data_IF_126668666838
#
_entry.id   IF_126668666838
#
_cell.length_a   1.000
_cell.length_b   1.000
_cell.length_c   1.000
_cell.angle_alpha   90.00
_cell.angle_beta   90.00
_cell.angle_gamma   90.00
#
_symmetry.space_group_name_H-M   'P 1'
#
loop_
_entity.id
_entity.type
_entity.pdbx_description
1 polymer ?
#
# COMPACT_ATOMS: atom_id res chain seq x y z
N UNK A 1 7.95 82.64 29.16
CA UNK A 1 7.11 81.83 28.81
C UNK A 1 8.09 80.47 27.97
N UNK A 2 8.14 79.57 28.82
CA UNK A 2 8.91 78.49 28.40
C UNK A 2 7.80 77.34 28.25
N UNK A 3 8.37 76.43 26.57
CA UNK A 3 7.14 75.26 26.40
C UNK A 3 8.43 74.16 26.53
N UNK A 4 8.71 73.33 27.27
CA UNK A 4 8.72 72.23 27.47
C UNK A 4 8.41 70.84 26.10
N UNK A 5 9.34 70.06 25.59
CA UNK A 5 9.27 69.61 24.59
C UNK A 5 8.82 67.64 24.48
N UNK A 6 7.97 67.56 24.68
CA UNK A 6 7.78 65.69 25.17
C UNK A 6 8.08 64.90 24.08
N UNK A 7 9.20 64.22 24.16
CA UNK A 7 9.16 63.13 23.45
C UNK A 7 8.70 62.01 23.36
N UNK A 8 7.96 61.22 22.28
CA UNK A 8 7.17 59.94 22.50
C UNK A 8 8.37 59.14 21.73
N UNK A 9 8.84 58.03 22.55
CA UNK A 9 9.19 56.93 21.94
C UNK A 9 7.69 55.83 21.71
N UNK A 10 7.57 55.70 20.32
CA UNK A 10 7.02 54.48 19.97
C UNK A 10 8.24 53.03 19.67
N UNK A 11 8.05 52.09 21.06
CA UNK A 11 8.48 50.58 20.67
C UNK A 11 7.66 49.91 19.94
N UNK A 12 8.59 48.99 18.24
CA UNK A 12 7.81 48.19 17.68
C UNK A 12 8.32 47.28 18.51
N UNK A 13 7.82 45.66 18.37
CA UNK A 13 7.83 44.67 18.83
C UNK A 13 7.94 43.41 17.89
N UNK A 14 8.87 43.08 18.05
CA UNK A 14 9.41 41.83 17.22
C UNK A 14 9.11 40.95 15.41
N UNK A 15 9.91 41.54 14.85
CA UNK A 15 9.47 41.25 13.39
C UNK A 15 10.94 39.75 13.02
N UNK A 16 10.62 38.74 14.19
CA UNK A 16 11.52 37.65 13.77
C UNK A 16 11.09 36.27 13.79
N UNK A 17 9.34 36.37 13.73
CA UNK A 17 8.87 34.79 13.33
C UNK A 17 8.67 34.57 11.77
N UNK A 18 8.53 35.90 11.11
CA UNK A 18 7.98 35.37 9.59
C UNK A 18 8.87 34.76 8.53
N UNK A 19 10.34 34.68 9.02
CA UNK A 19 11.10 34.34 8.43
C UNK A 19 12.20 32.93 8.35
N UNK A 20 11.39 32.21 9.44
CA UNK A 20 11.67 30.70 9.04
C UNK A 20 10.33 29.55 8.91
N UNK A 21 9.46 30.43 8.34
CA UNK A 21 8.22 30.02 7.54
C UNK A 21 8.32 29.55 6.11
N UNK A 22 9.66 30.83 5.25
CA UNK A 22 9.47 30.74 3.88
C UNK A 22 10.40 29.80 3.47
N UNK A 23 11.88 29.26 4.65
CA UNK A 23 12.51 28.91 4.02
C UNK A 23 12.69 27.09 4.21
N UNK A 24 11.09 26.15 4.81
CA UNK A 24 11.16 25.36 4.88
C UNK A 24 10.24 24.82 3.75
N UNK A 25 9.30 25.66 3.12
CA UNK A 25 8.91 26.05 1.58
C UNK A 25 9.69 25.37 0.67
N UNK A 26 11.44 26.30 0.86
CA UNK A 26 12.10 26.85 -0.46
C UNK A 26 12.82 25.08 -0.68
N UNK A 27 13.02 23.79 0.55
CA UNK A 27 13.50 22.85 0.97
C UNK A 27 12.71 21.78 -0.36
N UNK A 28 11.53 21.94 0.20
CA UNK A 28 10.74 20.54 -0.90
C UNK A 28 10.36 21.06 -2.39
N UNK A 29 10.75 22.15 -2.30
CA UNK A 29 10.76 22.41 -4.06
C UNK A 29 11.80 22.59 -4.96
N UNK A 30 12.94 21.69 -4.46
CA UNK A 30 13.89 22.19 -5.63
C UNK A 30 14.97 20.46 -5.71
N UNK A 31 13.74 18.98 -5.48
CA UNK A 31 14.11 18.10 -5.77
C UNK A 31 13.38 16.93 -6.88
N UNK A 32 12.70 18.22 -7.47
CA UNK A 32 11.81 17.57 -8.85
C UNK A 32 12.50 18.13 -10.30
N UNK A 33 13.12 18.59 -10.47
CA UNK A 33 14.59 17.66 -11.62
C UNK A 33 14.24 16.53 -11.68
N UNK A 34 13.18 15.83 -11.70
CA UNK A 34 13.13 14.54 -12.16
C UNK A 34 13.48 13.99 -13.60
N UNK A 35 14.61 13.44 -14.06
CA UNK A 35 15.00 12.42 -14.88
C UNK A 35 13.57 11.87 -15.00
N UNK A 36 13.20 11.75 -16.01
CA UNK A 36 11.52 10.98 -16.37
C UNK A 36 12.82 9.93 -16.95
N UNK A 37 13.28 9.25 -16.21
CA UNK A 37 13.71 7.55 -16.47
C UNK A 37 12.49 7.25 -17.06
N UNK A 38 11.78 6.72 -17.84
CA UNK A 38 11.22 5.82 -18.63
C UNK A 38 11.84 4.60 -18.28
N UNK A 39 11.25 3.84 -17.21
CA UNK A 39 11.71 2.55 -16.65
C UNK A 39 11.58 1.92 -17.54
N UNK A 40 12.43 1.36 -18.29
CA UNK A 40 12.61 0.44 -19.36
C UNK A 40 12.06 -0.64 -18.88
N UNK A 41 10.70 -0.76 -19.46
CA UNK A 41 10.39 -2.61 -18.96
C UNK A 41 11.36 -3.65 -19.40
N UNK A 42 11.89 -4.11 -18.22
CA UNK A 42 12.16 -5.46 -18.69
C UNK A 42 11.37 -6.72 -19.30
N UNK A 43 10.88 -7.06 -20.12
CA UNK A 43 9.69 -7.98 -20.49
C UNK A 43 10.23 -8.92 -19.31
N UNK A 44 9.51 -9.01 -18.03
CA UNK A 44 10.19 -9.93 -16.84
C UNK A 44 9.30 -11.21 -17.59
N UNK A 45 9.85 -12.24 -17.42
CA UNK A 45 9.20 -14.01 -17.94
C UNK A 45 7.94 -13.99 -17.42
N UNK A 46 7.19 -14.78 -17.89
CA UNK A 46 5.44 -14.52 -17.56
C UNK A 46 5.58 -15.48 -15.89
N UNK A 47 5.34 -14.43 -15.02
CA UNK A 47 5.42 -14.90 -13.51
C UNK A 47 4.08 -15.54 -13.20
N UNK A 48 3.65 -16.35 -13.48
CA UNK A 48 2.18 -17.37 -13.20
C UNK A 48 2.47 -17.47 -11.54
N UNK A 49 3.49 -17.57 -11.11
CA UNK A 49 3.62 -18.12 -9.73
C UNK A 49 2.84 -17.23 -8.54
N UNK A 50 3.49 -15.54 -9.01
CA UNK A 50 2.68 -14.71 -8.31
C UNK A 50 1.37 -13.93 -8.18
N UNK A 51 0.77 -14.77 -9.46
CA UNK A 51 -0.80 -14.95 -9.30
C UNK A 51 -1.23 -15.54 -8.81
N UNK A 52 -0.94 -16.55 -7.96
CA UNK A 52 -1.20 -17.90 -6.70
C UNK A 52 -0.58 -17.21 -5.84
N UNK A 53 0.21 -16.70 -5.78
CA UNK A 53 0.40 -16.45 -4.14
C UNK A 53 -1.13 -15.72 -3.70
N UNK A 54 -0.70 -16.01 -1.91
CA UNK A 54 -1.98 -15.17 -1.12
C UNK A 54 -1.79 -13.99 -0.75
N UNK A 55 -2.80 -13.27 -1.32
CA UNK A 55 -2.88 -11.67 -1.15
C UNK A 55 -2.17 -11.90 0.58
N UNK A 56 -1.94 -10.69 1.19
CA UNK A 56 -1.91 -10.27 2.54
C UNK A 56 -3.06 -10.09 3.28
N UNK A 57 -3.32 -10.38 4.56
CA UNK A 57 -4.44 -10.10 5.21
C UNK A 57 -4.42 -8.94 5.98
N UNK A 58 -5.46 -8.58 6.40
CA UNK A 58 -5.34 -7.68 7.26
C UNK A 58 -4.52 -7.71 8.64
N UNK A 59 -4.13 -9.06 9.42
CA UNK A 59 -3.25 -9.69 10.36
C UNK A 59 -1.99 -9.19 9.71
N UNK A 60 -1.67 -9.34 8.69
CA UNK A 60 -0.43 -9.21 7.76
C UNK A 60 0.12 -7.56 7.88
N UNK A 61 -0.72 -7.15 7.25
CA UNK A 61 -0.16 -5.59 6.89
C UNK A 61 -0.45 -4.79 8.49
N UNK A 62 -1.34 -5.32 9.59
CA UNK A 62 -1.24 -4.63 10.67
C UNK A 62 -0.14 -4.98 11.77
N UNK A 63 0.54 -6.01 11.66
CA UNK A 63 1.74 -6.68 12.30
C UNK A 63 3.18 -6.67 11.42
N UNK A 64 2.85 -5.93 10.03
CA UNK A 64 3.70 -4.85 9.26
C UNK A 64 4.21 -3.41 9.70
N UNK A 65 3.12 -2.99 10.12
CA UNK A 65 2.38 -1.63 10.51
C UNK A 65 3.34 -1.51 11.87
N UNK A 66 3.08 -2.48 13.04
CA UNK A 66 3.20 -2.34 13.82
C UNK A 66 4.97 -2.43 13.93
N UNK A 67 5.49 -3.41 13.59
CA UNK A 67 7.37 -3.92 13.04
C UNK A 67 7.60 -2.33 12.58
N UNK A 68 7.37 -1.99 11.53
CA UNK A 68 8.13 -0.50 10.63
C UNK A 68 7.62 0.78 11.90
N UNK A 69 6.68 0.58 12.24
CA UNK A 69 5.99 1.98 13.63
C UNK A 69 7.27 1.22 14.84
N UNK A 70 8.23 0.16 14.98
CA UNK A 70 9.13 0.47 16.45
C UNK A 70 8.12 -0.23 17.35
N UNK A 71 6.97 -0.52 17.47
CA UNK A 71 6.35 -0.85 18.90
C UNK A 71 6.41 -1.97 19.55
N UNK A 72 7.46 -1.16 20.12
CA UNK A 72 8.26 -3.04 21.07
C UNK A 72 7.74 -3.85 21.36
N UNK A 73 6.34 -3.53 22.43
CA UNK A 73 5.57 -4.05 23.19
C UNK A 73 4.05 -3.66 22.50
N UNK A 74 3.73 -4.80 21.31
CA UNK A 74 2.24 -4.66 21.02
C UNK A 74 1.34 -5.54 22.15
N UNK A 75 0.33 -4.35 22.84
CA UNK A 75 -0.54 -5.19 23.66
C UNK A 75 -1.54 -6.37 22.97
N UNK A 76 -0.67 -7.44 22.41
CA UNK A 76 -1.29 -8.64 21.37
C UNK A 76 -2.84 -8.54 22.70
N UNK A 77 -3.00 -9.17 23.74
CA UNK A 77 -3.89 -9.13 24.34
C UNK A 77 -5.34 -8.25 24.00
N UNK A 78 -4.71 -6.88 23.98
CA UNK A 78 -5.64 -5.96 23.38
C UNK A 78 -6.46 -5.92 21.69
N UNK A 79 -5.44 -6.25 20.67
CA UNK A 79 -5.73 -6.50 19.52
C UNK A 79 -6.65 -7.88 19.94
N UNK A 80 -6.18 -8.85 19.85
CA UNK A 80 -7.37 -9.98 19.95
C UNK A 80 -8.68 -9.80 20.27
N UNK A 81 -8.73 -9.05 21.78
CA UNK A 81 -10.07 -9.00 22.37
C UNK A 81 -11.34 -7.93 20.95
N UNK A 82 -10.35 -7.28 20.51
CA UNK A 82 -11.10 -6.32 19.10
C UNK A 82 -11.30 -7.11 18.24
N UNK A 83 -10.73 -8.13 17.32
CA UNK A 83 -11.17 -9.04 16.57
C UNK A 83 -12.22 -9.31 16.87
N UNK A 84 -13.17 -9.81 15.49
CA UNK A 84 -14.80 -10.30 15.40
C UNK A 84 -14.87 -11.64 15.91
N UNK A 85 -13.75 -12.47 15.69
CA UNK A 85 -13.44 -13.97 16.45
C UNK A 85 -13.83 -13.40 17.46
N UNK A 86 -12.83 -12.90 18.15
CA UNK A 86 -13.54 -13.12 19.75
C UNK A 86 -14.54 -12.42 20.18
N UNK A 87 -15.23 -11.27 19.50
CA UNK A 87 -15.98 -10.68 19.93
C UNK A 87 -17.75 -12.00 19.70
N UNK A 88 -17.26 -12.80 18.48
CA UNK A 88 -18.66 -13.37 18.12
C UNK A 88 -18.49 -14.78 19.20
N UNK A 89 -17.77 -15.35 19.38
CA UNK A 89 -17.35 -16.90 20.24
C UNK A 89 -17.92 -16.63 21.44
N UNK A 90 -18.76 -17.67 22.09
CA UNK A 90 -19.04 -17.97 22.95
C UNK A 90 -18.44 -17.53 24.91
N UNK A 91 -18.71 -16.86 25.03
CA UNK A 91 -17.78 -16.54 26.83
C UNK A 91 -16.93 -17.21 26.98
N UNK A 92 -17.19 -18.53 27.53
CA UNK A 92 -16.59 -19.61 27.62
C UNK A 92 -15.32 -20.28 27.11
N UNK A 93 -15.40 -20.01 26.00
CA UNK A 93 -14.52 -19.81 24.67
C UNK A 93 -12.91 -19.28 25.30
N UNK A 94 -13.65 -17.94 25.08
CA UNK A 94 -12.84 -16.36 25.03
C UNK A 94 -11.42 -16.82 25.73
N UNK A 95 -11.61 -17.21 27.27
CA UNK A 95 -10.28 -17.15 28.02
C UNK A 95 -9.46 -18.14 27.06
N UNK A 96 -9.69 -19.55 27.28
CA UNK A 96 -8.89 -20.00 25.75
C UNK A 96 -8.07 -20.12 24.62
N UNK A 97 -8.79 -19.02 23.51
CA UNK A 97 -8.88 -18.09 22.65
C UNK A 97 -7.54 -17.27 23.20
N UNK A 98 -8.12 -16.08 24.44
CA UNK A 98 -6.75 -15.30 24.30
C UNK A 98 -5.13 -16.55 24.75
N UNK A 99 -5.35 -17.24 25.31
CA UNK A 99 -4.19 -17.86 25.75
C UNK A 99 -3.44 -18.36 24.60
N UNK A 100 -4.04 -19.34 23.33
CA UNK A 100 -3.75 -19.57 22.52
C UNK A 100 -3.49 -18.31 21.54
N UNK A 101 -4.39 -17.17 21.15
CA UNK A 101 -3.78 -16.12 20.44
C UNK A 101 -3.08 -15.10 20.22
N UNK A 102 -2.89 -15.00 21.41
CA UNK A 102 -1.42 -14.33 22.02
C UNK A 102 -0.61 -14.20 21.91
N UNK A 103 0.23 -15.63 22.46
CA UNK A 103 1.70 -15.89 21.93
C UNK A 103 1.69 -16.45 20.23
N UNK A 104 0.53 -16.77 20.06
CA UNK A 104 0.08 -17.01 18.20
C UNK A 104 1.08 -15.64 17.54
N UNK A 105 0.20 -14.72 17.80
CA UNK A 105 0.66 -13.59 17.20
C UNK A 105 1.72 -12.49 17.75
N UNK A 106 2.18 -12.89 19.30
CA UNK A 106 3.41 -12.60 18.99
C UNK A 106 4.66 -12.72 18.81
N UNK A 107 4.40 -14.42 18.61
CA UNK A 107 5.36 -15.65 18.10
C UNK A 107 5.72 -15.00 16.13
N UNK A 108 4.43 -14.65 15.83
CA UNK A 108 4.42 -13.63 14.29
C UNK A 108 4.88 -12.58 14.55
N UNK A 109 4.63 -11.94 14.83
CA UNK A 109 5.58 -10.58 15.35
C UNK A 109 6.89 -10.59 15.21
N UNK A 110 7.36 -11.34 16.06
CA UNK A 110 8.64 -11.47 16.40
C UNK A 110 9.10 -12.18 15.13
N UNK A 111 8.86 -12.82 14.40
CA UNK A 111 9.86 -13.37 13.31
C UNK A 111 9.14 -12.60 11.99
N UNK A 112 8.03 -11.95 11.74
CA UNK A 112 8.07 -11.44 10.70
C UNK A 112 9.22 -10.26 9.93
N UNK A 113 9.68 -10.35 9.12
CA UNK A 113 10.53 -9.19 8.18
C UNK A 113 9.29 -8.86 7.27
N UNK A 114 8.94 -7.54 7.37
CA UNK A 114 8.10 -6.95 6.31
C UNK A 114 8.97 -6.52 5.48
N UNK A 115 10.27 -6.16 5.55
CA UNK A 115 10.93 -5.83 3.85
C UNK A 115 11.49 -7.06 3.18
N UNK A 116 11.24 -8.49 3.75
CA UNK A 116 11.48 -9.85 2.83
C UNK A 116 10.12 -10.38 1.99
N UNK A 117 8.89 -10.52 3.13
CA UNK A 117 7.78 -10.81 3.07
C UNK A 117 7.24 -9.93 2.03
N UNK A 118 6.94 -8.86 2.15
CA UNK A 118 6.66 -7.65 1.66
C UNK A 118 4.68 -7.67 1.63
N UNK A 119 3.89 -6.50 1.00
CA UNK A 119 2.69 -7.02 0.87
C UNK A 119 2.29 -7.05 -0.74
N UNK A 120 1.11 -8.25 -0.40
CA UNK A 120 1.24 -8.42 -1.93
C UNK A 120 -0.73 -8.07 -2.19
N UNK A 121 -1.08 -7.41 -3.29
CA UNK A 121 -2.31 -6.83 -3.00
C UNK A 121 -3.14 -7.39 -4.81
N UNK A 122 -4.28 -8.32 -4.34
CA UNK A 122 -4.87 -7.98 -6.00
C UNK A 122 -6.42 -7.71 -5.75
N UNK A 123 -6.11 -6.89 -6.96
CA UNK A 123 -7.53 -6.08 -6.92
C UNK A 123 -8.01 -6.48 -8.61
N UNK A 124 -9.53 -6.31 -8.57
CA UNK A 124 -10.04 -5.50 -10.01
C UNK A 124 -9.61 -4.66 -10.43
N UNK A 125 -9.18 -4.36 -12.15
CA UNK A 125 -9.11 -3.08 -12.45
C UNK A 125 -9.73 -3.08 -13.68
N UNK A 126 -9.56 -1.94 -14.48
CA UNK A 126 -10.26 -1.88 -16.12
C UNK A 126 -8.83 -1.46 -16.93
N UNK A 127 -8.53 -2.08 -17.49
CA UNK A 127 -7.57 -1.54 -19.02
C UNK A 127 -8.17 -1.94 -19.82
N UNK A 128 -7.24 -0.80 -20.80
CA UNK A 128 -7.94 -0.04 -22.35
C UNK A 128 -6.37 0.01 -23.14
N UNK A 129 -6.42 -0.96 -23.73
CA UNK A 129 -5.35 -0.94 -24.82
C UNK A 129 -6.17 0.02 -26.08
N UNK A 130 -5.38 0.87 -26.23
CA UNK A 130 -4.88 1.78 -28.01
C UNK A 130 -3.48 1.42 -28.25
N UNK A 131 -4.22 0.53 -29.39
CA UNK A 131 -3.04 0.28 -30.79
C UNK A 131 -2.98 1.67 -31.48
N UNK A 132 -1.12 1.94 -30.73
CA UNK A 132 -1.14 3.00 -31.79
C UNK A 132 -1.22 3.36 -33.21
N UNK A 133 -1.47 4.46 -33.36
CA UNK A 133 -1.25 4.65 -35.20
C UNK A 133 0.19 5.48 -35.43
N UNK A 134 0.57 5.72 -37.05
CA UNK A 134 1.61 5.64 -37.23
C UNK A 134 2.95 6.91 -36.41
N UNK A 135 2.15 7.45 -35.90
CA UNK A 135 3.43 8.82 -35.06
C UNK A 135 3.27 8.60 -33.66
N UNK A 136 1.99 7.53 -32.71
CA UNK A 136 1.62 7.54 -31.72
C UNK A 136 2.01 6.25 -31.42
N UNK A 137 2.45 5.84 -30.39
CA UNK A 137 2.93 4.85 -29.51
C UNK A 137 1.67 4.02 -28.99
N UNK A 138 1.51 2.73 -29.05
CA UNK A 138 1.03 1.89 -28.34
C UNK A 138 0.79 2.01 -26.68
N UNK A 139 -0.92 1.88 -26.26
CA UNK A 139 -0.94 2.61 -25.06
C UNK A 139 -1.64 1.44 -24.28
N UNK A 140 -1.29 1.14 -22.98
CA UNK A 140 -1.80 0.46 -22.00
C UNK A 140 -2.06 1.42 -20.89
N UNK A 141 -3.78 1.58 -20.86
CA UNK A 141 -4.37 2.63 -19.65
C UNK A 141 -4.93 1.28 -18.22
N UNK A 142 -4.35 1.45 -17.31
CA UNK A 142 -4.87 0.83 -15.98
C UNK A 142 -6.28 2.05 -15.36
N UNK A 143 -7.22 1.41 -15.15
CA UNK A 143 -7.99 2.09 -14.42
C UNK A 143 -8.06 1.65 -13.17
N UNK A 144 -7.60 2.37 -12.16
CA UNK A 144 -7.76 1.76 -10.54
C UNK A 144 -9.53 2.21 -10.15
N UNK A 145 -9.36 1.67 -8.57
CA UNK A 145 -10.97 2.07 -8.28
C UNK A 145 -11.24 3.21 -7.86
N UNK A 146 -10.38 3.74 -7.32
CA UNK A 146 -10.05 4.93 -6.92
C UNK A 146 -9.91 6.09 -7.57
N UNK A 147 -10.20 7.65 -7.81
CA UNK A 147 -10.11 8.91 -8.48
C UNK A 147 -9.55 9.23 -7.25
N UNK A 148 -8.00 9.97 -7.69
CA UNK A 148 -7.11 10.51 -6.39
C UNK A 148 -5.69 9.72 -5.98
N UNK A 149 -5.57 9.67 -5.27
CA UNK A 149 -4.60 9.28 -4.58
C UNK A 149 -4.92 7.66 -4.26
N UNK A 150 -4.28 7.23 -4.91
CA UNK A 150 -4.09 5.79 -5.02
C UNK A 150 -3.79 4.60 -3.50
N UNK A 151 -4.26 4.22 -2.80
CA UNK A 151 -4.04 3.66 -1.73
C UNK A 151 -5.37 2.18 -1.19
N UNK A 152 -4.34 1.29 -0.63
CA UNK A 152 -5.37 0.40 -0.10
C UNK A 152 -5.53 0.43 1.44
N UNK A 153 -6.80 0.51 1.68
CA UNK A 153 -7.25 0.50 2.75
C UNK A 153 -7.06 -1.31 3.48
N UNK A 154 -7.08 -1.21 4.81
CA UNK A 154 -7.14 -2.57 5.93
C UNK A 154 -7.09 -2.52 6.56
N UNK A 155 -7.98 -3.21 7.67
CA UNK A 155 -8.58 -2.60 8.86
C UNK A 155 -8.23 -3.76 10.17
N UNK A 156 -7.12 -3.77 10.86
CA UNK A 156 -6.36 -4.41 11.76
C UNK A 156 -6.85 -4.47 13.05
N UNK A 157 -8.13 -5.41 13.83
CA UNK A 157 -8.29 -5.25 15.21
C UNK A 157 -8.79 -3.66 16.11
N UNK A 158 -9.67 -3.13 15.00
CA UNK A 158 -10.22 -1.67 15.25
C UNK A 158 -9.04 -0.56 14.43
N UNK A 159 -7.65 -0.64 13.76
CA UNK A 159 -7.07 -0.08 13.02
C UNK A 159 -7.36 -0.07 12.09
N UNK A 160 -7.56 1.35 11.08
CA UNK A 160 -7.61 1.24 9.80
C UNK A 160 -5.97 1.84 9.51
N UNK A 161 -5.94 1.20 8.07
CA UNK A 161 -4.48 1.63 7.80
C UNK A 161 -4.75 1.29 6.12
N UNK A 162 -3.62 2.69 5.65
CA UNK A 162 -3.45 2.88 4.44
C UNK A 162 -2.37 2.30 4.00
N UNK A 163 -2.59 1.47 3.17
CA UNK A 163 -1.16 1.04 2.06
C UNK A 163 -1.00 1.83 1.13
N UNK A 164 -0.33 2.62 0.80
CA UNK A 164 0.54 3.50 -0.31
C UNK A 164 1.95 3.25 -0.76
N UNK A 165 1.35 3.11 -1.95
CA UNK A 165 2.26 2.36 -3.05
C UNK A 165 2.94 3.98 -3.43
N UNK A 166 4.37 4.16 -3.40
CA UNK A 166 4.71 4.91 -3.91
C UNK A 166 4.96 5.08 -5.23
N UNK A 167 4.59 6.09 -6.09
CA UNK A 167 4.91 6.14 -7.50
C UNK A 167 3.67 5.22 -8.61
N UNK A 168 2.75 5.30 -7.86
CA UNK A 168 1.85 4.02 -8.78
C UNK A 168 0.90 4.49 -9.72
N UNK A 169 0.68 5.96 -9.49
CA UNK A 169 0.53 7.04 -10.50
C UNK A 169 1.20 6.56 -12.06
N UNK A 170 2.49 6.67 -11.75
CA UNK A 170 3.42 6.17 -13.45
C UNK A 170 2.61 4.74 -14.04
N UNK A 171 1.84 3.97 -13.32
CA UNK A 171 1.49 3.06 -14.06
C UNK A 171 -0.43 2.81 -14.51
N UNK A 172 -0.50 4.10 -14.67
CA UNK A 172 -2.13 4.44 -14.84
C UNK A 172 -2.06 4.23 -16.48
N UNK A 173 -0.79 4.95 -17.06
CA UNK A 173 -0.63 5.01 -18.79
C UNK A 173 0.91 4.23 -18.72
N UNK A 174 1.31 3.55 -19.83
CA UNK A 174 2.05 2.76 -20.18
C UNK A 174 1.96 2.98 -21.49
N UNK A 175 3.31 3.47 -21.87
CA UNK A 175 3.90 3.26 -23.15
C UNK A 175 4.25 1.70 -23.49
N UNK A 176 3.85 1.13 -24.48
CA UNK A 176 3.98 0.25 -25.21
C UNK A 176 5.52 -0.02 -25.90
N UNK A 177 6.52 -1.13 -25.92
CA UNK A 177 7.25 -1.42 -27.01
C UNK A 177 6.67 -2.17 -28.15
N UNK A 178 7.33 -2.50 -29.11
CA UNK A 178 6.97 -3.57 -30.24
C UNK A 178 6.12 -4.77 -29.27
N UNK A 179 7.04 -5.06 -29.15
CA UNK A 179 7.07 -6.82 -28.30
C UNK A 179 6.15 -7.08 -27.27
N UNK A 180 5.70 -6.07 -26.31
CA UNK A 180 4.80 -5.46 -25.57
C UNK A 180 2.97 -5.62 -25.85
N UNK A 181 2.68 -4.82 -27.52
CA UNK A 181 2.10 -4.53 -28.16
C UNK A 181 1.51 -5.71 -28.43
N UNK A 182 2.52 -6.60 -29.01
CA UNK A 182 2.12 -7.47 -29.23
C UNK A 182 1.73 -8.97 -28.46
N UNK A 183 2.17 -8.51 -27.33
CA UNK A 183 2.02 -9.80 -26.62
C UNK A 183 0.42 -9.35 -25.70
N UNK A 184 0.04 -8.14 -25.55
CA UNK A 184 -0.94 -7.44 -25.09
C UNK A 184 -2.37 -7.87 -26.18
N UNK A 185 -1.70 -7.59 -27.46
CA UNK A 185 -2.80 -7.57 -28.48
C UNK A 185 -3.11 -9.26 -28.50
N UNK A 186 -2.65 -10.23 -27.99
CA UNK A 186 -2.23 -11.52 -28.23
C UNK A 186 -3.49 -12.02 -26.85
N UNK A 187 -3.15 -11.42 -25.77
CA UNK A 187 -3.57 -11.94 -24.32
C UNK A 187 -4.88 -10.89 -23.51
N UNK A 188 -5.05 -9.66 -24.38
CA UNK A 188 -5.65 -8.75 -23.69
C UNK A 188 -7.58 -9.21 -24.26
N UNK A 189 -7.94 -9.93 -23.03
CA UNK A 189 -9.88 -10.16 -23.39
C UNK A 189 -10.55 -8.76 -24.12
N UNK A 190 -11.55 -8.90 -24.93
CA UNK A 190 -12.14 -8.02 -25.37
C UNK A 190 -12.91 -6.85 -23.89
N UNK A 191 -13.02 -7.70 -22.89
CA UNK A 191 -13.92 -7.17 -21.74
C UNK A 191 -12.62 -6.40 -21.14
N UNK A 192 -13.09 -4.98 -20.63
CA UNK A 192 -11.80 -4.18 -20.24
C UNK A 192 -11.00 -5.27 -18.63
N UNK A 193 -11.96 -5.42 -17.85
CA UNK A 193 -11.74 -6.32 -16.82
C UNK A 193 -10.67 -7.28 -16.85
N UNK A 194 -10.10 -6.89 -15.88
CA UNK A 194 -8.71 -7.48 -15.29
C UNK A 194 -8.37 -7.51 -13.97
N UNK A 195 -7.39 -8.82 -13.47
CA UNK A 195 -6.97 -8.81 -12.33
C UNK A 195 -5.66 -7.72 -12.29
N UNK A 196 -5.86 -7.15 -11.82
CA UNK A 196 -4.19 -6.30 -10.89
C UNK A 196 -3.43 -7.24 -9.55
N UNK A 197 -2.20 -7.71 -9.88
CA UNK A 197 -1.59 -8.00 -9.43
C UNK A 197 -0.20 -7.24 -8.67
N UNK A 198 -0.10 -6.64 -7.27
CA UNK A 198 0.82 -5.47 -6.93
C UNK A 198 1.60 -6.62 -5.36
N UNK A 199 2.87 -7.04 -5.89
CA UNK A 199 3.51 -6.79 -5.11
C UNK A 199 4.86 -5.72 -4.35
N UNK A 200 4.33 -5.22 -3.10
CA UNK A 200 4.85 -3.98 -2.31
C UNK A 200 5.93 -4.14 -1.34
N UNK A 201 6.64 -3.65 -1.22
CA UNK A 201 8.10 -3.50 -0.06
C UNK A 201 7.68 -2.46 0.47
N UNK A 202 7.25 -2.82 2.15
CA UNK A 202 6.82 -1.44 2.99
C UNK A 202 8.22 -1.24 2.94
N UNK A 203 8.15 0.10 3.27
CA UNK A 203 9.50 1.20 3.88
C UNK A 203 9.34 1.54 5.15
N UNK A 204 8.27 2.29 5.45
CA UNK A 204 7.66 2.83 6.70
C UNK A 204 6.37 3.06 7.36
N UNK A 205 6.55 3.05 8.65
CA UNK A 205 5.37 3.62 8.93
C UNK A 205 5.46 4.75 9.76
N UNK A 206 3.58 5.62 10.06
CA UNK A 206 3.97 6.25 10.94
C UNK A 206 2.37 6.38 11.74
N UNK A 207 2.53 5.74 13.03
CA UNK A 207 1.64 5.09 13.96
C UNK A 207 0.63 6.81 14.38
N UNK A 208 1.75 7.73 14.81
CA UNK A 208 1.28 8.70 15.08
C UNK A 208 1.02 10.08 14.42
N UNK A 209 0.89 10.13 13.33
CA UNK A 209 0.20 11.03 12.53
C UNK A 209 -0.40 10.14 11.19
N UNK A 210 -1.82 9.92 12.05
CA UNK A 210 -2.86 9.56 10.94
C UNK A 210 -3.17 10.65 9.92
N UNK A 211 -3.46 9.75 8.56
CA UNK A 211 -3.61 10.58 7.38
C UNK A 211 -5.98 10.76 7.32
N UNK A 212 -6.13 11.83 6.94
CA UNK A 212 -7.52 11.53 6.38
C UNK A 212 -7.90 11.23 5.29
N UNK A 213 -8.39 10.00 5.15
CA UNK A 213 -8.52 9.30 3.70
C UNK A 213 -10.43 8.96 3.74
N UNK A 214 -10.86 9.50 2.55
CA UNK A 214 -12.26 9.22 2.26
C UNK A 214 -12.99 9.39 4.00
N UNK A 215 -12.42 10.17 4.66
CA UNK A 215 -13.19 10.69 5.77
C UNK A 215 -12.90 10.05 7.39
N UNK A 216 -12.05 8.83 7.18
CA UNK A 216 -11.72 8.28 8.22
C UNK A 216 -9.81 8.62 8.31
N UNK A 217 -9.98 8.58 9.67
CA UNK A 217 -8.53 8.44 9.77
C UNK A 217 -7.89 7.32 9.79
N UNK A 218 -6.90 6.71 8.63
CA UNK A 218 -6.07 6.09 8.63
C UNK A 218 -4.23 5.87 9.01
N UNK A 219 -4.06 4.99 9.21
CA UNK A 219 -2.62 4.85 9.71
C UNK A 219 -1.79 4.73 8.43
N UNK A 220 -0.99 5.59 7.96
CA UNK A 220 -0.30 5.18 6.69
C UNK A 220 1.01 4.37 7.05
N UNK A 221 1.14 3.33 5.62
CA UNK A 221 1.78 2.26 5.43
C UNK A 221 2.80 2.35 4.23
N UNK A 222 3.91 3.38 4.24
CA UNK A 222 4.20 3.43 3.32
C UNK A 222 5.10 2.61 2.38
N UNK A 223 5.07 2.11 0.69
CA UNK A 223 5.52 0.94 0.47
C UNK A 223 6.54 1.33 -0.72
N UNK A 224 7.16 0.70 -1.46
CA UNK A 224 7.18 1.09 -2.75
C UNK A 224 7.42 -0.16 -3.68
N UNK A 225 6.90 0.05 -5.09
CA UNK A 225 6.29 -1.29 -5.89
C UNK A 225 7.55 -2.19 -5.78
N UNK A 226 7.14 -3.39 -6.15
CA UNK A 226 8.56 -4.57 -6.29
C UNK A 226 8.35 -5.13 -7.42
N UNK A 227 6.65 -5.42 -7.70
CA UNK A 227 6.32 -6.01 -8.83
C UNK A 227 4.51 -5.76 -9.65
N UNK A 228 4.38 -4.74 -10.65
CA UNK A 228 2.97 -5.16 -11.03
C UNK A 228 2.61 -5.67 -11.80
N UNK A 229 1.55 -6.56 -11.87
CA UNK A 229 1.04 -7.39 -13.24
C UNK A 229 0.06 -7.51 -13.54
N UNK A 230 -0.72 -7.26 -14.74
CA UNK A 230 -2.37 -7.22 -15.15
C UNK A 230 -2.24 -8.37 -15.50
N UNK A 231 -3.43 -9.69 -15.23
CA UNK A 231 -3.83 -10.36 -16.25
C UNK A 231 -5.26 -10.61 -16.30
N UNK A 232 -5.40 -11.33 -17.67
CA UNK A 232 -6.71 -11.39 -18.13
C UNK A 232 -7.84 -12.04 -17.29
N UNK A 233 -8.80 -12.55 -17.92
CA UNK A 233 -10.27 -13.13 -17.18
C UNK A 233 -9.82 -14.82 -17.10
N UNK A 234 -8.69 -15.15 -17.87
CA UNK A 234 -8.19 -16.68 -18.45
C UNK A 234 -7.06 -16.65 -17.18
N UNK A 235 -6.61 -15.73 -16.67
CA UNK A 235 -5.35 -15.65 -15.73
C UNK A 235 -3.88 -15.57 -16.40
N UNK A 236 -4.03 -15.03 -17.70
CA UNK A 236 -2.73 -14.82 -18.78
C UNK A 236 -2.55 -13.40 -18.34
N UNK A 237 -0.73 -13.48 -18.55
CA UNK A 237 -0.52 -12.45 -18.13
C UNK A 237 -0.44 -11.25 -19.37
N UNK A 238 -0.80 -10.31 -19.04
CA UNK A 238 -1.16 -9.40 -19.86
C UNK A 238 -0.37 -8.44 -20.11
N UNK A 239 0.58 -7.64 -19.27
CA UNK A 239 1.66 -6.94 -19.02
C UNK A 239 2.22 -6.99 -17.51
N UNK A 240 2.96 -6.63 -17.66
CA UNK A 240 3.97 -6.81 -16.37
C UNK A 240 5.39 -5.91 -15.81
N UNK A 241 5.26 -5.22 -14.67
CA UNK A 241 6.82 -4.74 -14.34
C UNK A 241 7.01 -5.27 -13.52
N UNK A 242 8.51 -5.35 -12.72
CA UNK A 242 9.05 -5.43 -11.26
C UNK A 242 10.64 -4.96 -11.41
N UNK A 243 10.95 -4.46 -10.19
CA UNK A 243 11.91 -3.63 -9.40
C UNK A 243 12.95 -4.68 -9.15
N UNK A 244 14.41 -4.67 -10.05
CA UNK A 244 15.53 -5.37 -9.97
C UNK A 244 15.71 -4.92 -8.20
N UNK A 245 16.00 -3.75 -8.01
CA UNK A 245 16.06 -3.24 -6.46
C UNK A 245 14.90 -3.85 -5.09
N UNK A 246 14.08 -4.02 -5.27
CA UNK A 246 13.08 -4.27 -4.43
C UNK A 246 12.39 -5.50 -4.32
N UNK A 247 13.15 -6.71 -5.05
CA UNK A 247 12.93 -7.88 -4.83
C UNK A 247 12.08 -8.47 -3.06
N UNK A 248 10.79 -9.16 -3.21
CA UNK A 248 10.45 -9.73 -1.85
C UNK A 248 10.26 -11.13 -2.09
N UNK A 249 10.40 -12.13 -1.94
CA UNK A 249 10.23 -13.71 -1.98
C UNK A 249 8.90 -14.26 -1.95
N UNK A 250 7.61 -13.13 -1.66
CA UNK A 250 6.59 -13.58 -1.80
C UNK A 250 6.26 -14.57 -0.69
N UNK A 251 5.09 -14.88 -0.05
CA UNK A 251 4.66 -15.95 1.09
C UNK A 251 4.71 -17.29 0.68
N UNK A 252 5.39 -17.98 0.96
CA UNK A 252 6.30 -19.37 0.77
C UNK A 252 4.80 -20.57 1.67
N UNK A 253 4.07 -20.11 2.44
CA UNK A 253 3.63 -21.13 2.99
C UNK A 253 2.13 -20.33 3.35
N UNK A 254 0.95 -21.09 3.18
CA UNK A 254 -0.53 -20.58 3.78
C UNK A 254 -0.38 -20.14 5.76
N UNK A 255 -0.47 -19.37 5.91
CA UNK A 255 -0.83 -19.56 6.96
C UNK A 255 -2.50 -20.15 7.41
N UNK A 256 -2.10 -21.25 7.63
CA UNK A 256 -3.53 -22.31 8.87
C UNK A 256 -4.78 -21.44 8.49
N UNK A 257 -5.13 -21.87 7.28
CA UNK A 257 -6.68 -21.23 7.07
C UNK A 257 -7.96 -21.83 8.08
N UNK A 258 -7.77 -21.34 9.35
CA UNK A 258 -8.69 -21.97 10.60
C UNK A 258 -10.37 -22.36 10.19
N UNK A 259 -10.21 -23.79 9.71
CA UNK A 259 -11.48 -24.48 9.93
C UNK A 259 -12.20 -23.79 8.91
N UNK A 260 -13.01 -24.74 8.35
CA UNK A 260 -14.40 -24.76 7.59
C UNK A 260 -14.92 -25.51 8.56
N UNK A 261 -16.48 -24.73 8.58
CA UNK A 261 -17.20 -25.43 10.08
C UNK A 261 -17.20 -26.69 9.31
N UNK A 262 -17.02 -28.02 9.23
CA UNK A 262 -17.77 -29.05 8.91
C UNK A 262 -19.25 -28.97 8.33
N UNK A 263 -19.90 -29.42 7.69
CA UNK A 263 -21.42 -29.72 7.07
C UNK A 263 -21.94 -29.55 8.95
N UNK A 264 -22.75 -28.86 8.76
CA UNK A 264 -23.82 -29.64 9.73
C UNK A 264 -23.94 -31.05 10.24
N UNK A 265 -24.05 -31.32 11.28
CA UNK A 265 -24.70 -32.52 11.71
C UNK A 265 -26.14 -32.25 11.73
N UNK A 266 -27.04 -33.31 11.24
CA UNK A 266 -27.72 -33.16 11.34
C UNK A 266 -29.10 -34.30 12.24
N UNK A 267 -29.58 -33.08 13.19
CA UNK A 267 -30.12 -34.08 14.77
C UNK A 267 -28.99 -33.61 15.61
#
# INVERSE_FOLDING_TARGET
MSLSSVQIRIGLPHMKTFAYFLTILAAALLFLSGTVTSAKAEVIDIDKQKLFDFPSTDEDVGLTLLKLAKVRDPEFAKLVVRTETYKTMAPEMRAGFLQTETPRLAGKYATINPQEEGVLIRLGVKVYFKDGLQDNPPILTIQFPSSGLIYFPYFYAGIPIAVIPNGIENFTTIVLSEDERNIVNATLDPSPEATLVLSLKPVGADIKSPMMLDGEKQLPLLCEISYIGVHNRNTDQVWAWGSDTYKVNGRKTPMIEIVRPEKGAPF
#
